data_IF_622695178735
#
_entry.id   IF_622695178735
#
_cell.length_a   1.000
_cell.length_b   1.000
_cell.length_c   1.000
_cell.angle_alpha   90.00
_cell.angle_beta   90.00
_cell.angle_gamma   90.00
#
_symmetry.space_group_name_H-M   'P 1'
#
loop_
_entity.id
_entity.type
_entity.pdbx_description
1 polymer ?
#
# COMPACT_ATOMS: atom_id res chain seq x y z
N UNK A 1 -0.66 10.94 6.19
CA UNK A 1 0.00 11.16 4.07
C UNK A 1 -0.50 10.61 3.23
N UNK A 2 -0.37 11.02 2.32
CA UNK A 2 -0.66 10.44 0.88
C UNK A 2 -0.25 9.06 0.41
N UNK A 3 -0.96 8.13 0.27
CA UNK A 3 -0.77 6.64 -0.36
C UNK A 3 0.33 6.91 -1.75
N UNK A 4 1.37 6.13 -1.44
CA UNK A 4 2.46 6.04 -2.85
C UNK A 4 2.15 5.07 -4.17
N UNK A 5 1.00 3.97 -3.24
CA UNK A 5 0.23 3.55 -4.74
C UNK A 5 -0.32 2.46 -3.66
N UNK A 6 -1.45 1.38 -4.47
CA UNK A 6 -2.10 0.90 -4.41
C UNK A 6 -1.93 -0.71 -5.04
N UNK A 7 -1.84 -1.68 -4.40
CA UNK A 7 -1.72 -2.89 -5.14
C UNK A 7 -2.85 -3.56 -4.74
N UNK A 8 -3.48 -4.50 -5.73
CA UNK A 8 -4.59 -4.88 -5.65
C UNK A 8 -4.39 -6.69 -6.37
N UNK A 9 -5.63 -7.54 -6.38
CA UNK A 9 -5.88 -8.58 -6.67
C UNK A 9 -6.79 -9.54 -6.49
N UNK A 10 -7.64 -9.95 -7.35
CA UNK A 10 -8.53 -10.53 -7.06
C UNK A 10 -8.12 -12.32 -6.18
N UNK A 11 -9.30 -12.34 -5.14
CA UNK A 11 -8.72 -13.19 -4.12
C UNK A 11 -9.72 -14.60 -4.89
N UNK A 12 -8.91 -15.72 -4.74
CA UNK A 12 -9.73 -17.16 -5.44
C UNK A 12 -9.87 -17.58 -3.48
N UNK A 13 -11.32 -18.46 -3.75
CA UNK A 13 -10.74 -19.35 -2.46
C UNK A 13 -10.31 -20.38 -2.62
N UNK A 14 -9.36 -20.72 -1.51
CA UNK A 14 -8.90 -22.11 -1.60
C UNK A 14 -7.70 -21.83 -2.22
N UNK A 15 -6.83 -20.48 -2.67
CA UNK A 15 -5.47 -20.91 -2.87
C UNK A 15 -4.84 -19.62 -1.98
N UNK A 16 -3.88 -19.32 -2.22
CA UNK A 16 -2.54 -18.57 -1.15
C UNK A 16 -2.06 -17.09 -1.90
N UNK A 17 -3.56 -16.48 -2.66
CA UNK A 17 -3.09 -15.50 -3.25
C UNK A 17 -3.21 -13.95 -2.52
N UNK A 18 -3.23 -14.04 -1.82
CA UNK A 18 -3.56 -12.79 -1.16
C UNK A 18 -2.04 -11.73 -1.05
N UNK A 19 -1.18 -12.98 -0.82
CA UNK A 19 0.32 -12.03 -0.73
C UNK A 19 0.78 -11.54 -1.96
N UNK A 20 0.49 -9.53 -1.86
CA UNK A 20 1.03 -8.99 -3.25
C UNK A 20 2.46 -8.09 -3.32
N UNK A 21 3.58 -9.19 -2.50
CA UNK A 21 4.87 -9.15 -2.75
C UNK A 21 4.79 -9.98 -3.57
N UNK A 22 4.71 -11.27 -4.15
CA UNK A 22 5.29 -12.33 -5.33
C UNK A 22 5.15 -11.97 -6.64
N UNK A 23 6.05 -11.75 -7.28
CA UNK A 23 6.03 -11.84 -8.77
C UNK A 23 5.29 -12.81 -9.37
N UNK A 24 4.94 -12.20 -10.79
CA UNK A 24 4.43 -13.32 -11.33
C UNK A 24 2.69 -13.71 -11.33
N UNK A 25 2.10 -12.97 -10.71
CA UNK A 25 0.54 -12.77 -10.46
C UNK A 25 -0.08 -11.65 -11.16
N UNK A 26 -1.43 -11.83 -11.36
CA UNK A 26 -2.16 -10.98 -12.16
C UNK A 26 -2.11 -9.70 -10.60
N UNK A 27 -1.95 -8.84 -10.50
CA UNK A 27 -1.58 -7.59 -9.27
C UNK A 27 -1.75 -6.27 -10.24
N UNK A 28 -2.73 -6.10 -10.07
CA UNK A 28 -2.28 -4.52 -10.48
C UNK A 28 -2.22 -3.21 -9.55
N UNK A 29 -1.84 -2.38 -10.28
CA UNK A 29 -0.53 -1.28 -9.45
C UNK A 29 -1.89 -0.17 -10.13
N UNK A 30 -1.78 0.65 -8.80
CA UNK A 30 -2.41 2.34 -9.61
C UNK A 30 -1.75 2.94 -8.37
N UNK A 31 -1.77 4.38 -8.83
CA UNK A 31 -1.56 5.55 -8.54
C UNK A 31 -2.54 6.51 -7.79
N UNK A 32 -4.17 6.31 -8.21
CA UNK A 32 -5.17 7.37 -8.32
C UNK A 32 -6.51 6.23 -8.19
N UNK A 33 -6.23 5.05 -8.59
CA UNK A 33 -7.94 4.04 -8.13
C UNK A 33 -8.25 3.84 -7.06
N UNK A 34 -8.15 4.71 -5.42
CA UNK A 34 -8.38 3.96 -4.50
C UNK A 34 -9.85 3.76 -4.07
N UNK A 35 -10.15 2.74 -3.88
CA UNK A 35 -11.89 2.81 -2.76
C UNK A 35 -12.04 3.83 -1.73
N UNK A 36 -12.94 4.67 -1.96
CA UNK A 36 -12.38 5.84 -0.71
C UNK A 36 -12.29 5.40 0.70
N UNK A 37 -13.50 4.34 0.68
CA UNK A 37 -13.55 4.06 1.96
C UNK A 37 -12.71 2.57 3.00
N UNK A 38 -11.65 2.73 1.59
CA UNK A 38 -10.59 1.74 2.62
C UNK A 38 -9.32 2.97 2.51
N UNK A 39 -9.25 4.10 1.43
CA UNK A 39 -8.58 5.12 1.72
C UNK A 39 -8.85 5.99 3.19
N UNK A 40 -9.76 6.45 3.30
CA UNK A 40 -9.95 6.63 4.39
C UNK A 40 -9.83 5.75 6.07
N UNK A 41 -10.35 4.60 5.94
CA UNK A 41 -9.59 3.79 6.90
C UNK A 41 -8.32 3.95 7.22
N UNK A 42 -7.81 3.53 6.23
CA UNK A 42 -5.98 3.26 5.96
C UNK A 42 -5.91 4.57 6.54
N UNK A 43 -6.37 6.04 6.25
CA UNK A 43 -5.90 7.05 6.85
C UNK A 43 -5.47 7.37 8.01
N UNK A 44 -6.66 6.67 8.17
CA UNK A 44 -7.48 7.02 10.23
C UNK A 44 -5.87 5.61 11.10
N UNK A 45 -5.93 4.40 10.38
CA UNK A 45 -5.28 3.58 10.71
C UNK A 45 -3.73 3.99 11.22
N UNK A 46 -3.72 4.44 9.82
CA UNK A 46 -2.03 4.29 10.39
C UNK A 46 -1.90 6.02 10.92
N UNK A 47 -2.67 6.94 10.98
CA UNK A 47 -2.55 8.15 12.02
C UNK A 47 -2.25 7.58 13.26
N UNK A 48 -3.61 6.29 13.96
CA UNK A 48 -4.02 5.93 14.94
C UNK A 48 -2.32 5.28 15.69
N UNK A 49 -1.79 4.75 15.16
CA UNK A 49 -0.37 3.86 15.44
C UNK A 49 0.39 4.80 15.14
N UNK A 50 0.57 5.73 14.66
CA UNK A 50 1.37 6.88 14.70
C UNK A 50 2.35 6.05 13.54
N UNK A 51 2.02 5.85 12.73
CA UNK A 51 3.32 5.34 11.32
C UNK A 51 3.49 6.14 10.12
N UNK A 52 4.76 6.65 9.99
CA UNK A 52 4.77 7.18 9.08
C UNK A 52 4.84 7.08 7.84
N UNK A 53 5.53 5.85 7.78
CA UNK A 53 5.90 5.28 6.43
C UNK A 53 5.00 3.49 6.54
N UNK A 54 4.45 2.87 5.96
CA UNK A 54 4.07 1.39 5.66
C UNK A 54 3.33 0.73 4.72
N UNK A 55 2.55 0.16 5.05
CA UNK A 55 1.42 -0.44 4.12
C UNK A 55 0.14 -0.83 5.43
N UNK A 56 -0.98 -0.90 4.80
CA UNK A 56 -2.22 -1.15 5.44
C UNK A 56 -2.70 -2.44 4.52
N UNK A 57 -3.24 -3.69 4.78
CA UNK A 57 -3.73 -4.45 4.02
C UNK A 57 -4.97 -4.67 4.41
N UNK A 58 -5.87 -4.83 3.06
CA UNK A 58 -7.54 -5.34 3.34
C UNK A 58 -8.37 -5.98 2.21
N UNK A 59 -9.17 -6.47 2.92
CA UNK A 59 -9.98 -7.08 2.05
C UNK A 59 -11.07 -6.57 1.26
N UNK A 60 -11.94 -6.38 0.10
CA UNK A 60 -12.94 -5.64 0.34
C UNK A 60 -14.24 -6.93 0.24
N UNK A 61 -15.25 -6.85 0.72
CA UNK A 61 -16.45 -7.89 0.70
C UNK A 61 -17.54 -7.46 -0.38
N UNK A 62 -18.63 -8.20 -0.54
CA UNK A 62 -19.07 -7.84 -2.14
C UNK A 62 -19.88 -6.49 -2.19
N UNK A 63 -19.92 -6.11 -1.24
CA UNK A 63 -20.47 -4.78 -0.87
C UNK A 63 -19.09 -3.68 -1.38
N UNK A 64 -17.49 -3.75 -1.32
CA UNK A 64 -16.84 -3.41 -1.57
C UNK A 64 -16.43 -2.47 0.18
N UNK A 65 -16.63 -3.06 1.02
CA UNK A 65 -16.38 -2.56 2.43
C UNK A 65 -15.27 -3.48 2.66
N UNK A 66 -14.22 -1.93 2.94
CA UNK A 66 -13.11 -2.56 3.49
C UNK A 66 -12.95 -3.51 4.87
N UNK A 67 -11.95 -4.43 4.94
CA UNK A 67 -12.13 -5.41 5.99
C UNK A 67 -10.30 -5.32 5.96
N UNK A 68 -9.92 -4.52 7.22
CA UNK A 68 -8.25 -4.44 7.30
C UNK A 68 -8.21 -5.45 8.12
N UNK A 69 -6.71 -6.25 7.56
CA UNK A 69 -6.28 -7.34 7.89
C UNK A 69 -4.97 -7.21 8.59
N UNK A 70 -4.05 -6.38 7.81
CA UNK A 70 -2.74 -6.23 8.59
C UNK A 70 -2.31 -4.97 8.14
N UNK A 71 -1.24 -4.54 9.59
CA UNK A 71 -0.65 -3.14 9.38
C UNK A 71 0.60 -3.13 9.77
N UNK A 72 1.22 -2.63 8.26
CA UNK A 72 2.64 -3.36 8.01
C UNK A 72 3.74 -1.99 8.09
N UNK A 73 4.40 -1.87 9.27
CA UNK A 73 5.58 -0.55 9.52
C UNK A 73 6.68 -0.65 8.51
N UNK A 74 6.94 -2.42 8.38
CA UNK A 74 8.07 -2.62 7.90
C UNK A 74 7.95 -3.11 6.00
N UNK A 75 7.19 -2.89 5.81
CA UNK A 75 6.46 -3.64 4.27
C UNK A 75 7.40 -3.30 3.20
N UNK A 76 7.46 -4.60 2.68
CA UNK A 76 7.98 -4.70 1.15
C UNK A 76 7.58 -3.63 -0.43
N UNK A 77 7.98 -3.34 -0.92
CA UNK A 77 7.07 -2.99 -2.28
C UNK A 77 7.29 -4.25 -3.47
N UNK A 78 6.15 -4.04 -4.12
CA UNK A 78 6.03 -4.57 -5.17
C UNK A 78 6.96 -4.92 -6.29
N UNK A 79 7.65 -6.03 -6.61
CA UNK A 79 9.03 -6.02 -7.07
C UNK A 79 8.78 -5.00 -8.94
N UNK A 80 7.80 -5.28 -9.42
CA UNK A 80 6.83 -4.56 -10.85
C UNK A 80 7.02 -2.91 -10.52
N UNK A 81 7.05 -2.34 -9.12
CA UNK A 81 6.66 -0.88 -9.10
C UNK A 81 6.98 0.26 -10.31
N UNK A 82 8.27 0.00 -10.46
CA UNK A 82 9.58 1.08 -11.47
C UNK A 82 9.01 0.83 -12.59
N UNK A 83 8.92 -0.24 -13.18
CA UNK A 83 8.18 -0.54 -14.85
C UNK A 83 7.03 -0.21 -14.84
N UNK A 84 5.93 -0.62 -14.02
CA UNK A 84 4.36 -0.20 -14.24
C UNK A 84 4.00 0.87 -14.19
N UNK A 85 4.65 1.66 -12.79
CA UNK A 85 4.08 2.72 -12.42
C UNK A 85 5.54 4.18 -12.50
N UNK A 86 6.09 3.86 -13.23
CA UNK A 86 7.38 4.62 -13.70
C UNK A 86 8.38 5.25 -12.62
N UNK A 87 8.30 5.02 -11.06
CA UNK A 87 8.74 5.47 -10.12
C UNK A 87 9.88 4.25 -9.63
N UNK A 88 10.95 4.54 -8.76
CA UNK A 88 11.49 3.69 -7.85
C UNK A 88 11.08 3.63 -6.52
N UNK A 89 10.35 3.25 -5.73
CA UNK A 89 9.83 3.51 -4.97
C UNK A 89 10.79 3.69 -3.29
N UNK A 90 11.91 3.35 -3.55
CA UNK A 90 12.87 3.06 -2.74
C UNK A 90 13.57 4.24 -2.68
N UNK A 91 13.52 5.09 -4.12
CA UNK A 91 13.86 6.14 -4.13
C UNK A 91 12.95 7.36 -3.53
N UNK A 92 11.91 7.52 -3.90
CA UNK A 92 10.58 7.78 -3.26
C UNK A 92 11.01 8.01 -1.71
N UNK A 93 10.80 6.84 -0.77
CA UNK A 93 10.90 6.69 0.22
C UNK A 93 12.02 7.11 1.11
N UNK A 94 13.35 7.53 0.57
CA UNK A 94 14.89 7.83 0.72
C UNK A 94 14.88 9.20 1.02
N UNK A 95 13.64 10.02 -0.26
CA UNK A 95 13.33 11.46 -0.35
C UNK A 95 12.63 12.03 0.33
N UNK A 96 11.60 11.48 0.94
CA UNK A 96 10.70 11.64 2.01
C UNK A 96 11.44 11.72 3.37
N UNK A 97 12.18 10.23 3.57
CA UNK A 97 13.48 10.39 4.94
C UNK A 97 14.09 11.60 4.80
N UNK A 98 15.19 12.07 4.09
CA UNK A 98 15.65 13.26 3.73
C UNK A 98 14.69 14.48 3.59
N UNK A 99 13.55 14.68 3.34
CA UNK A 99 13.29 15.68 3.64
C UNK A 99 12.45 16.21 4.96
N UNK A 100 11.83 14.94 5.56
CA UNK A 100 11.27 15.24 6.92
C UNK A 100 12.37 15.35 7.74
N UNK A 101 13.80 14.75 7.56
CA UNK A 101 14.93 15.04 8.63
C UNK A 101 15.40 16.61 8.40
N UNK A 102 15.59 17.21 7.35
CA UNK A 102 15.56 18.72 7.05
C UNK A 102 14.42 19.51 7.73
N UNK A 103 13.25 19.56 7.71
CA UNK A 103 12.26 20.19 7.94
C UNK A 103 12.13 19.78 9.79
N UNK A 104 12.80 19.01 10.31
CA UNK A 104 12.98 18.65 11.76
C UNK A 104 13.88 19.79 12.53
N UNK A 105 14.57 20.34 11.69
CA UNK A 105 15.45 21.34 12.15
C UNK A 105 14.55 23.04 12.21
#
# INVERSE_FOLDING_TARGET
GEPLYLASSPLQTGEFNYCLSQSGREVTLSCADYPPTALEGAKKVVNCVGMDIGSVEFLLDDKGEPWFIDINPVSSYHPEVEERLGFDPWVRQAEWIRDREEHKK
#
